data_IF_722422837000
#
_entry.id   IF_722422837000
#
_cell.length_a   1.000
_cell.length_b   1.000
_cell.length_c   1.000
_cell.angle_alpha   90.00
_cell.angle_beta   90.00
_cell.angle_gamma   90.00
#
_symmetry.space_group_name_H-M   'P 1'
#
loop_
_entity.id
_entity.type
_entity.pdbx_description
1 polymer ?
#
# COMPACT_ATOMS: atom_id res chain seq x y z
N UNK A 1 -6.89 12.70 4.29
CA UNK A 1 -7.41 11.89 4.96
C UNK A 1 -5.98 11.13 5.62
N UNK A 2 -6.43 10.15 6.55
CA UNK A 2 -5.64 9.38 7.63
C UNK A 2 -5.79 7.83 7.45
N UNK A 3 -4.87 6.89 6.65
CA UNK A 3 -5.29 5.64 6.44
C UNK A 3 -4.49 4.70 7.06
N UNK A 4 -5.08 3.35 7.91
CA UNK A 4 -4.00 2.47 8.39
C UNK A 4 -3.87 1.79 6.77
N UNK A 5 -2.31 1.43 7.01
CA UNK A 5 -1.63 0.18 6.10
C UNK A 5 -0.92 -1.05 6.73
N UNK A 6 -1.31 -1.79 5.77
CA UNK A 6 -0.55 -3.14 6.39
C UNK A 6 0.05 -3.48 5.36
N UNK A 7 1.57 -3.25 5.73
CA UNK A 7 2.80 -4.16 4.76
C UNK A 7 3.04 -5.84 5.03
N UNK A 8 3.16 -6.33 4.11
CA UNK A 8 3.47 -8.18 4.29
C UNK A 8 5.03 -8.37 3.34
N UNK A 9 5.28 -9.67 4.21
CA UNK A 9 6.24 -10.12 3.76
C UNK A 9 8.01 -9.19 3.57
N UNK A 10 8.47 -9.01 2.73
CA UNK A 10 9.93 -8.16 2.43
C UNK A 10 9.48 -6.24 2.51
N UNK A 11 8.16 -6.28 1.97
CA UNK A 11 7.67 -4.78 2.60
C UNK A 11 7.66 -4.42 4.16
N UNK A 12 7.53 -5.21 5.00
CA UNK A 12 7.61 -4.91 6.11
C UNK A 12 8.72 -3.79 6.65
N UNK A 13 9.83 -3.72 6.13
CA UNK A 13 11.02 -3.32 6.00
C UNK A 13 10.84 -1.84 5.40
N UNK A 14 9.84 -1.49 5.28
CA UNK A 14 9.50 -0.23 4.78
C UNK A 14 9.40 0.68 5.78
N UNK A 15 8.20 -0.01 7.11
CA UNK A 15 8.08 0.54 7.90
C UNK A 15 9.04 -0.08 9.21
N UNK A 16 9.23 1.13 10.41
CA UNK A 16 9.87 0.85 11.66
C UNK A 16 9.89 -0.01 12.12
N UNK A 17 10.93 -0.80 11.98
CA UNK A 17 10.62 -2.83 12.81
C UNK A 17 9.74 -2.60 14.13
N UNK A 18 9.81 -1.79 14.71
CA UNK A 18 8.57 -1.88 16.41
C UNK A 18 7.56 -1.92 15.41
N UNK A 19 6.89 -1.57 14.54
CA UNK A 19 5.46 -1.29 14.10
C UNK A 19 4.88 -2.58 13.30
N UNK A 20 6.13 -3.45 12.54
CA UNK A 20 5.61 -5.07 12.16
C UNK A 20 5.41 -4.58 10.94
N UNK A 21 5.74 -3.72 10.24
CA UNK A 21 4.67 -3.21 9.06
C UNK A 21 3.20 -3.08 9.10
N UNK A 22 3.09 -2.37 10.06
CA UNK A 22 1.71 -1.05 10.40
C UNK A 22 2.11 0.05 10.37
N UNK A 23 1.25 0.67 9.91
CA UNK A 23 1.73 2.33 9.90
C UNK A 23 0.12 3.47 9.61
N UNK A 24 0.68 4.49 9.92
CA UNK A 24 -0.58 5.22 9.42
C UNK A 24 0.32 6.17 7.84
N UNK A 25 -0.99 6.72 7.24
CA UNK A 25 -0.44 7.59 5.94
C UNK A 25 -1.55 8.53 6.06
N UNK A 26 -0.78 9.74 5.85
CA UNK A 26 -1.91 10.94 5.46
C UNK A 26 -1.85 10.92 4.20
N UNK A 27 -2.28 11.08 3.51
CA UNK A 27 -2.83 11.55 1.92
C UNK A 27 -4.34 12.24 1.50
N UNK A 28 -3.44 13.06 0.35
CA UNK A 28 -4.76 14.02 0.01
C UNK A 28 -6.33 13.43 0.18
N UNK A 29 -7.01 14.53 0.02
CA UNK A 29 -8.19 13.99 -0.33
C UNK A 29 -8.71 13.77 -2.00
N UNK A 30 -9.24 12.83 -2.24
CA UNK A 30 -9.13 11.84 -3.87
C UNK A 30 -7.86 11.63 -3.79
N UNK A 31 -6.92 10.79 -3.31
CA UNK A 31 -5.65 10.42 -3.65
C UNK A 31 -5.85 8.92 -3.55
N UNK A 32 -5.43 8.58 -4.77
CA UNK A 32 -5.37 7.04 -5.21
C UNK A 32 -5.10 5.91 -4.58
N UNK A 33 -4.94 4.45 -5.17
CA UNK A 33 -4.11 3.53 -4.83
C UNK A 33 -2.85 4.02 -5.26
N UNK A 34 -2.25 4.42 -6.22
CA UNK A 34 -0.95 4.74 -7.32
C UNK A 34 -0.31 5.51 -6.69
N UNK A 35 -1.40 6.64 -6.28
CA UNK A 35 -0.52 7.89 -5.31
C UNK A 35 0.46 7.25 -3.91
N UNK A 36 -0.82 6.36 -3.27
CA UNK A 36 -0.41 5.49 -2.11
C UNK A 36 0.95 4.71 -2.16
N UNK A 37 1.26 4.33 -2.95
CA UNK A 37 2.10 2.95 -3.65
C UNK A 37 3.67 4.05 -4.09
N UNK A 38 3.29 5.03 -4.72
CA UNK A 38 4.71 5.95 -5.08
C UNK A 38 5.09 6.30 -3.80
N UNK A 39 3.90 6.87 -2.72
CA UNK A 39 4.41 7.66 -1.60
C UNK A 39 5.33 6.55 -0.41
N UNK A 40 4.78 5.62 -0.43
CA UNK A 40 5.53 4.55 0.50
C UNK A 40 7.05 4.21 -0.69
N UNK A 41 7.16 4.37 -1.94
CA UNK A 41 8.04 3.98 -2.53
C UNK A 41 8.71 2.76 -2.93
N UNK A 42 7.10 1.69 -2.49
CA UNK A 42 6.83 0.21 -3.04
C UNK A 42 7.22 0.08 -4.96
N UNK A 43 8.50 -0.69 -5.07
CA UNK A 43 7.86 -1.10 -6.67
C UNK A 43 7.25 -1.81 -7.21
N UNK A 44 7.01 -1.38 -8.65
CA UNK A 44 5.46 -1.61 -8.95
C UNK A 44 5.58 -3.33 -9.09
N UNK A 45 6.51 -4.11 -9.19
CA UNK A 45 6.71 -5.17 -9.19
C UNK A 45 6.72 -6.11 -7.72
N UNK A 46 6.64 -5.47 -6.95
CA UNK A 46 6.83 -5.70 -5.83
C UNK A 46 5.11 -5.68 -4.94
N UNK A 47 4.49 -4.56 -5.41
CA UNK A 47 2.85 -5.05 -5.07
C UNK A 47 2.06 -5.50 -5.43
N UNK A 48 2.38 -6.84 -5.87
CA UNK A 48 1.38 -8.02 -6.26
C UNK A 48 -0.04 -8.14 -5.98
N UNK A 49 -0.22 -7.79 -4.68
CA UNK A 49 -1.80 -7.93 -4.00
C UNK A 49 -1.80 -6.82 -3.47
N UNK A 50 -2.89 -6.02 -3.51
CA UNK A 50 -3.68 -5.13 -2.15
C UNK A 50 -5.00 -5.51 -2.24
N UNK A 51 -5.38 -4.52 -0.99
CA UNK A 51 -6.40 -5.02 -0.08
C UNK A 51 -6.86 -3.67 0.34
N UNK A 52 -8.00 -3.51 -0.15
CA UNK A 52 -8.93 -1.90 0.79
C UNK A 52 -10.06 -2.77 1.23
N UNK A 53 -9.79 -2.53 2.36
CA UNK A 53 -10.91 -2.89 3.79
C UNK A 53 -11.17 -4.46 3.54
N UNK A 54 -10.70 -5.32 3.11
CA UNK A 54 -10.32 -6.62 3.39
C UNK A 54 -10.69 -7.06 1.76
N UNK A 55 -11.06 -6.48 0.97
CA UNK A 55 -11.64 -6.88 -0.48
C UNK A 55 -9.91 -6.67 -1.07
N UNK A 56 -10.06 -7.20 -2.01
CA UNK A 56 -9.00 -7.80 -3.30
C UNK A 56 -8.98 -6.49 -4.26
N UNK A 57 -8.69 -5.76 -4.88
CA UNK A 57 -8.61 -4.81 -5.74
C UNK A 57 -7.66 -4.76 -7.08
N UNK A 58 -8.34 -4.98 -7.94
CA UNK A 58 -7.26 -5.03 -9.19
C UNK A 58 -6.52 -4.19 -9.46
N UNK A 59 -5.00 -4.53 -9.41
CA UNK A 59 -3.85 -3.46 -9.66
C UNK A 59 -4.08 -3.25 -11.32
N UNK A 60 -4.37 -2.12 -11.94
CA UNK A 60 -5.08 -1.59 -12.88
C UNK A 60 -4.86 -2.15 -13.91
N UNK A 61 -5.64 -2.82 -14.58
CA UNK A 61 -5.78 -2.75 -16.20
C UNK A 61 -4.52 -3.90 -16.87
N UNK A 62 -4.42 -5.36 -16.44
CA UNK A 62 -3.82 -5.75 -17.39
C UNK A 62 -4.39 -6.90 -17.04
N UNK A 63 -4.95 -7.50 -16.89
CA UNK A 63 -5.53 -8.49 -17.65
C UNK A 63 -7.14 -9.18 -18.20
N UNK A 64 -7.34 -8.65 -19.32
CA UNK A 64 -8.85 -9.52 -19.67
C UNK A 64 -8.30 -9.65 -21.18
#
# INVERSE_FOLDING_TARGET
MRIEVRLFASLRDRFPDDARGRGSVELDEGATLGDLIERLEIPDPLAQMVLVDGLQEPRSREER
#
